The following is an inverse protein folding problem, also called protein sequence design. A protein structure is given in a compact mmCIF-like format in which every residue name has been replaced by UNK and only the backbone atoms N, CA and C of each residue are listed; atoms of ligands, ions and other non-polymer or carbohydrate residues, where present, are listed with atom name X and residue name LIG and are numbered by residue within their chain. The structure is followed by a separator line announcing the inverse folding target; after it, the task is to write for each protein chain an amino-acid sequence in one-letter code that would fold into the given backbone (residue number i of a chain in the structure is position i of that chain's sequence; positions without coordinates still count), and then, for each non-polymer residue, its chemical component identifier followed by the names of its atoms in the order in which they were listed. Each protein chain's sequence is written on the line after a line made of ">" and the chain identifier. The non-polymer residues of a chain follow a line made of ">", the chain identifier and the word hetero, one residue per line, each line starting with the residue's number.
data_IF_347538470861
#
_entry.id   IF_347538470861
#
_cell.length_a   1.000
_cell.length_b   1.000
_cell.length_c   1.000
_cell.angle_alpha   90.00
_cell.angle_beta   90.00
_cell.angle_gamma   90.00
#
_symmetry.space_group_name_H-M   'P 1'
#
loop_
_entity.id
_entity.type
_entity.pdbx_description
1 polymer ?
#
# COMPACT_ATOMS: atom_id res chain seq x y z
N UNK A 1 7.93 0.38 -25.95
CA UNK A 1 8.57 1.72 -25.74
C UNK A 1 9.29 1.43 -27.05
N UNK A 2 9.63 2.45 -27.87
CA UNK A 2 10.83 2.56 -28.79
C UNK A 2 11.79 3.46 -28.07
N UNK A 3 12.83 2.57 -27.11
CA UNK A 3 13.64 3.37 -27.08
C UNK A 3 14.91 2.08 -27.05
N UNK A 4 16.27 2.70 -27.16
CA UNK A 4 17.20 2.05 -26.94
C UNK A 4 17.61 2.09 -25.83
N UNK A 5 18.49 0.48 -25.02
CA UNK A 5 18.90 0.74 -24.03
C UNK A 5 20.84 1.42 -24.90
N UNK A 6 21.28 2.13 -23.98
CA UNK A 6 22.86 2.61 -24.07
C UNK A 6 23.82 2.26 -23.50
N UNK A 7 23.65 2.20 -22.02
CA UNK A 7 24.83 1.60 -21.07
C UNK A 7 23.77 0.63 -19.78
N UNK A 8 24.81 0.03 -19.39
CA UNK A 8 24.09 -0.45 -17.98
C UNK A 8 25.12 0.30 -16.97
N UNK A 9 24.74 0.26 -15.86
CA UNK A 9 25.47 0.28 -14.81
C UNK A 9 25.43 -0.65 -13.22
N UNK A 10 26.71 -1.21 -12.80
CA UNK A 10 26.60 -2.08 -11.80
C UNK A 10 27.84 -1.71 -10.98
N UNK A 11 27.49 -2.01 -10.00
CA UNK A 11 28.27 -2.00 -8.48
C UNK A 11 29.75 -2.87 -8.55
N UNK A 12 29.10 -4.19 -8.99
CA UNK A 12 30.17 -5.02 -9.18
C UNK A 12 31.12 -5.20 -10.37
N UNK A 13 32.40 -4.63 -9.65
CA UNK A 13 33.48 -4.30 -10.22
C UNK A 13 33.99 -5.31 -11.55
N UNK A 14 33.79 -6.74 -10.76
CA UNK A 14 34.26 -7.85 -12.31
C UNK A 14 33.06 -7.63 -13.54
N UNK A 15 31.80 -6.87 -13.28
CA UNK A 15 31.49 -6.70 -14.65
C UNK A 15 31.07 -5.11 -15.42
N UNK A 16 32.23 -4.30 -14.71
CA UNK A 16 33.02 -2.82 -15.02
C UNK A 16 33.48 -3.44 -16.40
N UNK A 17 33.26 -2.50 -17.48
CA UNK A 17 33.64 -2.61 -18.92
C UNK A 17 33.24 -4.02 -20.08
N UNK A 18 32.79 -4.89 -18.94
CA UNK A 18 32.08 -5.87 -20.28
C UNK A 18 30.74 -5.63 -20.61
N UNK A 19 30.56 -5.92 -21.64
CA UNK A 19 29.26 -5.96 -22.41
C UNK A 19 28.22 -6.85 -22.12
N UNK A 20 26.74 -6.70 -22.05
CA UNK A 20 25.66 -7.41 -22.56
C UNK A 20 24.78 -7.07 -23.68
N UNK A 21 24.89 -8.42 -24.37
CA UNK A 21 23.88 -7.90 -25.92
C UNK A 21 24.49 -6.59 -26.57
N UNK A 22 26.31 -6.45 -26.58
CA UNK A 22 26.46 -5.26 -27.60
C UNK A 22 26.47 -3.84 -26.55
N UNK A 23 25.59 -3.82 -25.79
CA UNK A 23 25.87 -2.57 -24.23
C UNK A 23 26.44 -2.55 -23.49
N UNK A 24 27.66 -1.63 -23.60
CA UNK A 24 28.65 -1.82 -22.14
C UNK A 24 28.09 -1.36 -20.81
N UNK A 25 28.45 -1.80 -19.93
CA UNK A 25 28.69 -1.25 -18.29
C UNK A 25 29.39 -0.58 -18.12
N UNK A 26 29.37 0.97 -18.44
CA UNK A 26 29.61 2.36 -18.59
C UNK A 26 30.36 2.65 -16.81
N UNK A 27 29.47 1.97 -15.80
CA UNK A 27 30.51 2.46 -14.15
C UNK A 27 29.56 1.86 -13.72
N UNK A 28 29.19 2.46 -11.91
CA UNK A 28 28.55 1.95 -11.00
C UNK A 28 27.50 3.32 -10.57
N UNK A 29 26.91 3.49 -9.40
CA UNK A 29 25.99 4.11 -9.21
C UNK A 29 26.18 5.56 -8.89
N UNK A 30 27.43 6.10 -9.10
CA UNK A 30 28.20 7.36 -8.66
C UNK A 30 28.09 7.66 -10.11
N UNK A 31 28.76 7.04 -11.13
CA UNK A 31 28.55 7.52 -12.28
C UNK A 31 27.68 7.73 -13.31
N UNK A 32 26.29 7.70 -12.41
CA UNK A 32 24.80 7.68 -13.04
C UNK A 32 24.68 9.22 -14.03
N UNK A 33 25.17 10.32 -12.90
CA UNK A 33 24.52 11.82 -13.27
C UNK A 33 25.45 12.05 -14.59
N UNK A 34 26.90 11.49 -14.28
CA UNK A 34 27.72 12.01 -15.79
C UNK A 34 27.41 10.92 -16.67
N UNK A 35 27.05 9.73 -16.74
CA UNK A 35 26.94 9.23 -17.71
C UNK A 35 25.17 9.46 -18.21
N UNK A 36 24.71 9.97 -17.57
CA UNK A 36 23.39 10.53 -17.88
C UNK A 36 23.53 11.46 -19.10
N UNK A 37 24.24 12.44 -18.44
CA UNK A 37 24.42 13.53 -19.66
C UNK A 37 25.36 12.65 -20.52
N UNK A 38 26.42 12.62 -20.35
CA UNK A 38 27.33 11.52 -21.69
C UNK A 38 26.50 11.24 -22.77
N UNK A 39 25.83 10.35 -22.13
CA UNK A 39 24.75 9.38 -23.56
C UNK A 39 23.29 10.51 -23.71
N UNK A 40 22.84 11.37 -23.19
CA UNK A 40 21.69 12.13 -22.53
C UNK A 40 20.61 11.85 -22.83
N UNK A 41 20.79 10.42 -21.87
CA UNK A 41 19.40 9.57 -21.04
C UNK A 41 18.37 10.44 -20.85
N UNK A 42 17.21 9.78 -21.60
CA UNK A 42 15.62 10.20 -21.06
C UNK A 42 15.35 9.65 -20.22
N UNK A 43 15.57 8.36 -19.77
CA UNK A 43 14.85 7.55 -19.22
C UNK A 43 15.81 6.63 -18.30
N UNK A 44 15.81 6.25 -16.74
CA UNK A 44 16.63 5.36 -16.08
C UNK A 44 15.79 3.81 -15.75
N UNK A 45 16.55 3.09 -15.57
CA UNK A 45 15.39 1.82 -14.98
C UNK A 45 16.03 0.83 -14.20
N UNK A 46 15.63 0.76 -12.58
CA UNK A 46 16.34 0.76 -11.57
C UNK A 46 16.28 -1.00 -11.62
N UNK A 47 16.62 -1.77 -11.78
CA UNK A 47 16.11 -3.27 -12.39
C UNK A 47 16.93 -4.10 -11.41
N UNK A 48 17.43 -3.77 -9.78
CA UNK A 48 17.83 -4.66 -8.39
C UNK A 48 17.15 -5.20 -7.98
N UNK A 49 16.04 -6.49 -8.11
CA UNK A 49 15.12 -7.12 -7.42
C UNK A 49 15.49 -7.17 -6.06
N UNK A 50 16.98 -7.72 -5.72
CA UNK A 50 17.53 -8.09 -4.70
C UNK A 50 18.15 -7.07 -3.89
N UNK A 51 18.05 -5.64 -4.28
CA UNK A 51 18.71 -4.77 -3.43
C UNK A 51 17.32 -4.52 -1.98
N UNK A 52 18.24 -3.89 -1.40
CA UNK A 52 17.14 -3.62 -0.04
C UNK A 52 16.57 -2.33 -0.36
N UNK A 53 15.35 -2.07 0.27
CA UNK A 53 14.91 -1.17 0.64
C UNK A 53 15.72 0.40 0.46
N UNK A 54 17.17 0.51 1.56
CA UNK A 54 17.63 1.19 1.51
C UNK A 54 18.92 1.72 0.99
N UNK A 55 19.51 0.37 -0.03
CA UNK A 55 20.16 0.45 -1.46
C UNK A 55 19.10 1.12 -2.71
N UNK A 56 17.81 0.95 -2.78
CA UNK A 56 16.91 1.63 -3.59
C UNK A 56 17.11 2.95 -3.30
N UNK A 57 16.33 3.31 -2.46
CA UNK A 57 16.29 4.31 -1.80
C UNK A 57 17.54 5.42 -2.41
N UNK A 58 18.85 5.13 -2.12
CA UNK A 58 20.19 5.70 -2.34
C UNK A 58 20.31 5.62 -3.95
N UNK A 59 20.12 4.64 -4.44
CA UNK A 59 19.70 4.30 -6.25
C UNK A 59 19.05 5.79 -6.44
N UNK A 60 17.60 5.95 -5.97
CA UNK A 60 16.59 6.94 -6.42
C UNK A 60 17.05 8.34 -6.29
N UNK A 61 17.90 8.52 -5.20
CA UNK A 61 18.15 9.90 -5.12
C UNK A 61 18.94 10.01 -6.02
N UNK A 62 19.98 9.40 -6.21
CA UNK A 62 20.97 9.80 -7.29
C UNK A 62 20.35 9.48 -8.73
N UNK A 63 19.88 9.27 -9.20
CA UNK A 63 18.97 8.88 -10.49
C UNK A 63 18.01 10.35 -10.48
N UNK A 64 17.50 11.05 -9.28
CA UNK A 64 16.76 12.31 -9.41
C UNK A 64 17.65 13.52 -9.21
N UNK A 65 18.66 13.25 -9.37
CA UNK A 65 19.90 14.52 -9.55
C UNK A 65 20.09 14.73 -11.27
N UNK A 66 19.97 13.52 -11.73
CA UNK A 66 19.86 13.91 -13.35
C UNK A 66 18.62 14.25 -14.27
N UNK A 67 17.78 14.22 -13.51
CA UNK A 67 16.77 14.93 -14.19
C UNK A 67 15.88 14.32 -14.71
N UNK A 68 16.60 12.87 -15.11
CA UNK A 68 16.16 11.82 -16.20
C UNK A 68 14.52 11.32 -15.83
N UNK A 69 14.02 10.66 -16.28
CA UNK A 69 12.63 9.83 -15.52
C UNK A 69 12.60 8.62 -15.12
N UNK A 70 12.52 8.47 -13.96
CA UNK A 70 13.02 7.16 -13.21
C UNK A 70 11.59 6.42 -13.54
N UNK A 71 12.05 4.99 -13.95
CA UNK A 71 11.18 3.64 -13.42
C UNK A 71 11.80 2.73 -12.64
N UNK A 72 10.98 1.59 -12.13
CA UNK A 72 11.82 0.89 -11.21
C UNK A 72 11.23 -0.15 -11.55
N UNK A 73 11.78 -1.51 -12.20
CA UNK A 73 11.01 -2.92 -12.06
C UNK A 73 10.81 -3.58 -11.10
N UNK A 74 9.25 -3.98 -10.91
CA UNK A 74 8.97 -4.82 -9.46
C UNK A 74 9.52 -5.84 -8.62
N UNK A 75 10.01 -6.52 -7.63
CA UNK A 75 10.85 -7.61 -7.13
C UNK A 75 9.72 -8.31 -7.93
N UNK A 76 11.48 -9.83 -7.86
CA UNK A 76 11.31 -11.36 -8.49
C UNK A 76 9.94 -11.78 -8.42
N UNK A 77 9.10 -11.97 -6.87
CA UNK A 77 8.09 -12.68 -7.08
C UNK A 77 6.63 -12.73 -8.12
N UNK A 78 6.75 -10.84 -8.57
CA UNK A 78 6.07 -10.72 -10.19
C UNK A 78 6.26 -11.70 -11.15
N UNK A 79 7.45 -12.39 -11.20
CA UNK A 79 8.09 -12.61 -12.58
C UNK A 79 8.01 -14.17 -12.20
N UNK A 80 7.11 -14.99 -11.23
CA UNK A 80 6.95 -16.30 -11.30
C UNK A 80 6.34 -16.86 -12.30
N UNK A 81 5.38 -16.04 -13.18
CA UNK A 81 4.91 -16.56 -14.89
C UNK A 81 5.83 -16.41 -15.79
N UNK A 82 7.42 -16.54 -15.63
CA UNK A 82 8.16 -16.16 -16.75
C UNK A 82 8.14 -15.01 -17.66
N UNK A 83 7.28 -14.06 -17.73
CA UNK A 83 6.76 -13.65 -18.23
C UNK A 83 7.53 -12.14 -17.97
N UNK A 84 8.61 -11.72 -18.38
CA UNK A 84 9.25 -10.34 -18.33
C UNK A 84 9.01 -9.35 -19.26
N UNK A 85 7.46 -8.76 -18.82
CA UNK A 85 6.68 -7.59 -19.84
C UNK A 85 7.12 -6.13 -18.79
N UNK A 86 7.89 -5.48 -20.38
CA UNK A 86 8.03 -3.93 -20.54
C UNK A 86 6.91 -3.20 -19.50
N UNK A 87 5.93 -3.97 -19.81
CA UNK A 87 4.44 -3.34 -19.29
C UNK A 87 4.50 -3.01 -17.66
N UNK A 88 5.19 -3.65 -16.93
CA UNK A 88 5.24 -4.10 -15.19
C UNK A 88 6.42 -3.20 -14.68
N UNK A 89 6.97 -2.33 -15.84
CA UNK A 89 7.61 -0.93 -15.14
C UNK A 89 6.77 0.08 -14.97
N UNK A 90 7.18 0.89 -13.28
CA UNK A 90 6.24 1.99 -12.72
C UNK A 90 7.61 2.73 -12.44
N UNK A 91 6.67 4.24 -12.74
CA UNK A 91 7.37 4.93 -11.92
C UNK A 91 7.62 4.79 -10.47
N UNK A 92 8.61 5.72 -10.07
CA UNK A 92 8.93 5.50 -8.36
C UNK A 92 8.07 6.07 -7.89
N UNK A 93 7.56 5.23 -6.99
CA UNK A 93 6.30 6.10 -6.05
C UNK A 93 6.99 6.52 -4.65
N UNK A 94 6.49 7.04 -3.68
CA UNK A 94 6.78 7.60 -2.44
C UNK A 94 6.93 6.21 -1.09
N UNK A 95 6.37 5.29 -1.25
CA UNK A 95 6.99 4.26 -0.65
C UNK A 95 8.13 3.81 -1.11
N UNK A 96 8.84 3.60 -2.25
CA UNK A 96 10.27 3.07 -2.88
C UNK A 96 11.54 4.01 -2.21
N UNK A 97 11.28 5.16 -1.27
CA UNK A 97 11.78 6.36 -1.25
C UNK A 97 12.09 6.43 0.73
N UNK A 98 10.62 5.31 1.19
CA UNK A 98 10.97 5.27 2.54
C UNK A 98 11.48 4.20 3.02
N UNK A 99 12.43 3.80 2.51
CA UNK A 99 13.95 2.92 2.58
C UNK A 99 13.11 1.88 3.97
N UNK A 100 11.53 1.98 3.32
CA UNK A 100 11.17 0.22 4.64
C UNK A 100 10.79 -0.63 3.41
N UNK A 101 11.62 -2.15 4.09
CA UNK A 101 10.56 -3.42 2.95
C UNK A 101 9.75 -3.79 3.72
N UNK A 102 8.34 -3.70 2.42
CA UNK A 102 7.02 -4.30 2.97
C UNK A 102 7.09 -5.44 4.06
N UNK A 103 6.33 -5.93 4.71
CA UNK A 103 5.67 -6.63 5.51
C UNK A 103 5.19 -7.57 4.50
N UNK A 104 5.46 -8.78 4.13
CA UNK A 104 5.10 -10.03 3.89
C UNK A 104 4.57 -10.55 4.76
N UNK A 105 3.11 -10.59 4.45
CA UNK A 105 2.32 -11.40 5.58
C UNK A 105 1.65 -12.56 4.29
N UNK A 106 1.53 -13.85 5.28
CA UNK A 106 0.36 -14.81 4.29
C UNK A 106 -1.01 -14.00 4.64
N UNK A 107 -1.78 -13.10 3.44
CA UNK A 107 -2.48 -12.98 4.02
C UNK A 107 -4.01 -14.28 4.20
N UNK A 108 -3.64 -15.26 3.71
CA UNK A 108 -4.77 -15.93 3.29
C UNK A 108 -4.67 -17.21 5.06
N UNK A 109 -3.47 -17.48 5.50
CA UNK A 109 -3.30 -17.86 6.56
C UNK A 109 -3.72 -16.71 7.91
N UNK A 110 -2.96 -15.39 7.91
CA UNK A 110 -3.62 -14.40 8.80
C UNK A 110 -5.21 -14.07 8.65
N UNK A 111 -6.34 -14.46 8.06
CA UNK A 111 -7.26 -14.17 7.41
C UNK A 111 -8.19 -15.18 7.44
N UNK A 112 -7.87 -16.30 7.38
CA UNK A 112 -8.69 -17.62 7.06
C UNK A 112 -9.28 -17.67 8.72
N UNK A 113 -9.28 -17.51 9.82
CA UNK A 113 -10.37 -17.07 10.51
C UNK A 113 -10.80 -16.21 10.78
N UNK A 114 -11.13 -15.15 9.55
CA UNK A 114 -12.60 -14.29 9.43
C UNK A 114 -13.58 -15.39 8.37
N UNK A 115 -12.93 -16.16 7.98
CA UNK A 115 -14.43 -16.85 7.23
C UNK A 115 -14.83 -17.41 8.07
N UNK A 116 -16.44 -17.32 7.71
CA UNK A 116 -17.78 -17.63 8.63
C UNK A 116 -18.05 -17.28 10.11
N UNK A 117 -17.46 -15.91 9.68
CA UNK A 117 -17.35 -14.90 10.99
C UNK A 117 -18.37 -14.06 10.69
N UNK A 118 -18.76 -13.26 12.10
CA UNK A 118 -19.60 -12.11 11.86
C UNK A 118 -18.04 -10.74 12.11
N UNK A 119 -18.31 -9.85 11.19
CA UNK A 119 -17.12 -9.24 11.57
C UNK A 119 -17.80 -7.52 11.12
N UNK A 120 -17.32 -6.72 12.08
CA UNK A 120 -17.40 -5.46 12.33
C UNK A 120 -16.41 -4.39 11.62
N UNK A 121 -16.32 -3.97 10.88
CA UNK A 121 -15.39 -2.59 10.58
C UNK A 121 -15.81 -1.45 11.41
N UNK A 122 -15.60 -0.70 12.03
CA UNK A 122 -15.52 0.55 12.20
C UNK A 122 -14.53 1.63 11.38
N UNK A 123 -15.11 2.90 11.06
CA UNK A 123 -14.40 3.62 10.32
C UNK A 123 -14.31 2.70 8.92
N UNK A 124 -15.20 2.05 8.32
CA UNK A 124 -14.96 1.10 7.06
C UNK A 124 -15.40 2.12 5.76
N UNK A 125 -15.37 3.46 5.73
CA UNK A 125 -15.33 4.15 4.62
C UNK A 125 -14.43 5.00 4.55
N UNK A 126 -13.54 4.82 5.43
CA UNK A 126 -12.40 5.54 5.63
C UNK A 126 -10.78 4.93 4.54
N UNK A 127 -9.80 5.60 4.33
CA UNK A 127 -8.99 4.91 3.63
C UNK A 127 -8.10 3.29 4.39
N UNK A 128 -8.19 2.98 5.81
CA UNK A 128 -7.89 1.86 6.45
C UNK A 128 -8.56 1.25 6.20
N UNK A 129 -9.69 1.76 6.74
CA UNK A 129 -11.07 0.55 6.73
C UNK A 129 -11.88 0.15 5.85
N UNK A 130 -11.71 1.04 4.64
CA UNK A 130 -12.24 0.66 2.91
C UNK A 130 -11.38 -0.74 2.62
N UNK A 131 -10.35 -0.36 2.69
CA UNK A 131 -8.98 -1.63 2.50
C UNK A 131 -9.22 -2.98 3.45
N UNK A 132 -9.54 -3.04 4.74
CA UNK A 132 -9.96 -3.55 5.54
C UNK A 132 -10.98 -4.55 4.93
N UNK A 133 -12.36 -3.69 4.65
CA UNK A 133 -13.71 -4.31 3.99
C UNK A 133 -13.00 -5.16 2.88
N UNK A 134 -12.73 -4.12 2.10
CA UNK A 134 -11.93 -5.54 1.17
C UNK A 134 -11.36 -7.00 1.49
N UNK A 135 -10.50 -6.57 2.02
CA UNK A 135 -9.76 -7.99 2.42
C UNK A 135 -10.34 -8.90 3.35
N UNK A 136 -11.35 -8.79 4.60
CA UNK A 136 -12.50 -9.36 4.80
C UNK A 136 -13.38 -10.07 3.88
N UNK A 137 -13.80 -9.46 2.91
CA UNK A 137 -14.69 -9.76 1.79
C UNK A 137 -14.00 -10.44 1.05
N UNK A 138 -13.04 -10.95 0.46
CA UNK A 138 -12.23 -11.23 -0.25
C UNK A 138 -12.21 -12.76 0.81
N UNK A 139 -12.24 -12.87 2.15
CA UNK A 139 -12.12 -14.42 2.84
C UNK A 139 -13.57 -15.40 3.53
N UNK A 140 -14.27 -14.47 3.15
CA UNK A 140 -15.88 -15.38 3.06
C UNK A 140 -16.45 -15.05 4.41
N UNK A 141 -16.45 -13.95 5.09
CA UNK A 141 -16.86 -13.73 6.36
C UNK A 141 -18.52 -14.48 6.14
N UNK A 142 -19.13 -14.67 7.36
CA UNK A 142 -20.62 -14.68 7.37
C UNK A 142 -22.00 -13.75 7.46
N UNK A 143 -21.32 -12.71 7.43
CA UNK A 143 -21.80 -11.15 7.26
C UNK A 143 -20.81 -10.17 7.98
N UNK A 144 -20.56 -9.22 7.06
CA UNK A 144 -19.71 -8.14 7.24
C UNK A 144 -20.52 -6.94 7.29
N UNK A 145 -19.81 -6.03 8.55
CA UNK A 145 -21.24 -5.03 9.03
C UNK A 145 -20.03 -3.65 9.31
N UNK A 146 -20.34 -2.96 8.10
CA UNK A 146 -19.47 -1.09 8.14
C UNK A 146 -20.37 -0.42 8.77
N UNK A 147 -19.54 0.57 10.13
CA UNK A 147 -20.00 1.06 11.13
C UNK A 147 -19.32 2.51 10.33
N UNK A 148 -19.86 3.54 9.83
CA UNK A 148 -19.08 5.10 9.49
C UNK A 148 -20.08 6.04 10.03
N UNK A 149 -19.15 7.08 10.18
CA UNK A 149 -19.99 8.43 10.09
C UNK A 149 -20.19 8.95 9.20
N UNK A 150 -19.11 9.03 7.96
CA UNK A 150 -19.42 9.44 6.66
C UNK A 150 -20.58 8.29 5.72
N UNK A 151 -21.45 9.14 5.51
CA UNK A 151 -22.82 8.38 4.15
C UNK A 151 -21.89 8.02 3.56
N UNK A 152 -21.69 9.23 2.86
CA UNK A 152 -20.90 9.15 1.02
C UNK A 152 -19.49 8.33 1.18
N UNK A 153 -18.84 8.23 1.72
CA UNK A 153 -17.46 7.29 1.85
C UNK A 153 -17.94 5.72 2.13
N UNK A 154 -19.17 5.26 3.25
CA UNK A 154 -19.85 4.14 3.48
C UNK A 154 -20.37 3.88 2.13
N UNK A 155 -21.32 4.62 1.58
CA UNK A 155 -21.65 3.99 0.26
C UNK A 155 -21.14 3.91 -0.78
N UNK A 156 -19.97 4.12 -0.85
CA UNK A 156 -19.32 4.44 -1.83
C UNK A 156 -18.75 2.44 -1.60
N UNK A 157 -18.31 2.59 -0.87
CA UNK A 157 -17.78 0.99 -0.46
C UNK A 157 -18.67 -0.26 -0.58
N UNK A 158 -19.74 0.62 -0.17
CA UNK A 158 -21.09 -0.92 -0.37
C UNK A 158 -21.08 -0.80 -1.65
N UNK A 159 -21.51 0.26 -2.35
CA UNK A 159 -21.38 -0.26 -4.01
C UNK A 159 -20.33 -1.08 -4.39
N UNK A 160 -19.15 -0.70 -4.53
CA UNK A 160 -18.00 -1.97 -4.83
C UNK A 160 -18.15 -3.51 -4.09
N UNK A 161 -18.54 -3.31 -2.70
CA UNK A 161 -18.55 -4.47 -2.16
C UNK A 161 -19.58 -5.35 -2.72
N UNK A 162 -20.46 -4.87 -3.04
CA UNK A 162 -21.69 -5.73 -3.44
C UNK A 162 -22.03 -5.92 -5.23
N UNK A 163 -21.57 -5.44 -5.48
CA UNK A 163 -20.49 -5.52 -7.73
C UNK A 163 -19.55 -6.52 -7.40
N UNK A 164 -18.73 -6.92 -6.25
CA UNK A 164 -17.71 -7.44 -6.69
C UNK A 164 -17.85 -9.00 -5.90
N UNK A 165 -19.21 -9.18 -4.53
CA UNK A 165 -18.93 -9.88 -3.82
C UNK A 165 -20.76 -9.91 -3.57
N UNK A 166 -21.89 -10.16 -4.56
CA UNK A 166 -23.34 -10.54 -4.82
C UNK A 166 -23.70 -11.06 -3.77
N UNK A 167 -23.17 -12.09 -3.45
CA UNK A 167 -23.57 -13.16 -1.83
C UNK A 167 -23.01 -12.94 -0.67
N UNK A 168 -22.58 -11.59 -0.68
CA UNK A 168 -21.90 -10.89 0.67
C UNK A 168 -23.43 -10.80 1.54
N UNK A 169 -23.18 -11.02 2.63
CA UNK A 169 -24.38 -10.75 3.63
C UNK A 169 -23.92 -9.30 4.54
N UNK A 170 -23.69 -8.08 3.66
CA UNK A 170 -23.16 -6.95 3.72
C UNK A 170 -24.02 -5.73 4.52
N UNK A 171 -24.08 -5.18 5.40
CA UNK A 171 -24.80 -4.62 6.30
C UNK A 171 -23.66 -3.05 6.30
N UNK A 172 -24.33 -2.03 6.64
CA UNK A 172 -23.84 -0.38 6.53
C UNK A 172 -24.31 0.15 7.29
N UNK A 173 -24.20 0.78 8.74
CA UNK A 173 -24.69 1.62 9.15
C UNK A 173 -23.90 3.10 9.77
N UNK A 174 -25.00 4.00 9.78
CA UNK A 174 -24.08 4.98 10.19
C UNK A 174 -24.34 5.74 11.28
N UNK A 175 -23.44 6.20 11.40
CA UNK A 175 -23.40 6.35 13.04
C UNK A 175 -21.97 6.83 13.71
N UNK A 176 -22.01 7.04 14.88
CA UNK A 176 -20.35 7.84 15.77
C UNK A 176 -20.42 6.82 16.52
N UNK A 177 -18.95 6.08 16.45
CA UNK A 177 -18.34 4.99 17.83
C UNK A 177 -18.64 5.94 19.16
N UNK A 178 -18.19 7.03 19.33
CA UNK A 178 -18.42 7.73 20.61
C UNK A 178 -19.62 7.82 21.14
N UNK A 179 -20.93 7.57 20.35
CA UNK A 179 -22.09 7.09 21.01
C UNK A 179 -22.19 5.92 21.48
N UNK A 180 -22.29 5.67 22.71
CA UNK A 180 -21.79 4.41 23.31
C UNK A 180 -23.55 3.69 22.92
N UNK A 181 -24.54 4.23 23.11
CA UNK A 181 -26.14 3.34 22.93
C UNK A 181 -26.16 3.22 21.40
N UNK A 182 -25.73 3.88 20.52
CA UNK A 182 -25.83 3.42 19.39
C UNK A 182 -24.52 2.13 19.14
N UNK A 183 -23.31 1.89 19.73
CA UNK A 183 -22.84 0.51 19.68
C UNK A 183 -22.93 -0.15 20.30
N UNK A 184 -23.66 -0.22 21.50
CA UNK A 184 -24.02 -1.26 22.31
C UNK A 184 -25.65 -1.95 21.47
N UNK A 185 -26.16 -1.01 20.90
CA UNK A 185 -27.45 -1.63 19.47
C UNK A 185 -26.69 -2.29 19.09
N UNK A 186 -26.00 -1.50 18.26
CA UNK A 186 -24.74 -2.59 17.12
C UNK A 186 -24.60 -4.25 17.50
N UNK A 187 -23.98 -4.47 18.74
CA UNK A 187 -23.68 -5.33 19.47
C UNK A 187 -23.78 -6.12 19.85
N UNK A 188 -25.08 -5.69 20.58
CA UNK A 188 -26.51 -6.21 20.91
C UNK A 188 -27.49 -7.21 19.66
N UNK A 189 -27.43 -6.36 18.49
CA UNK A 189 -27.87 -6.66 17.37
C UNK A 189 -27.24 -7.79 16.84
N UNK A 190 -25.99 -7.34 16.01
CA UNK A 190 -25.71 -8.46 14.92
C UNK A 190 -24.11 -9.33 16.26
N UNK A 191 -24.09 -9.24 17.07
CA UNK A 191 -23.38 -10.35 17.92
C UNK A 191 -21.54 -10.39 17.11
N UNK A 192 -20.74 -9.53 16.57
CA UNK A 192 -19.68 -9.80 16.09
C UNK A 192 -18.93 -10.71 16.75
N UNK A 193 -18.38 -11.54 15.73
CA UNK A 193 -17.11 -12.31 16.55
C UNK A 193 -15.93 -11.49 16.54
N UNK A 194 -15.62 -10.54 15.44
CA UNK A 194 -14.44 -9.90 15.54
C UNK A 194 -14.57 -8.15 15.35
N UNK A 195 -14.39 -7.50 15.90
CA UNK A 195 -14.57 -6.12 15.29
C UNK A 195 -13.01 -5.65 14.87
N UNK A 196 -12.10 -4.63 13.83
CA UNK A 196 -11.65 -3.69 13.46
C UNK A 196 -11.81 -2.47 13.45
N UNK A 197 -11.22 -1.84 14.26
CA UNK A 197 -11.26 0.06 14.70
C UNK A 197 -10.04 0.48 14.17
N UNK A 198 -10.93 1.44 12.98
CA UNK A 198 -9.89 2.46 12.18
C UNK A 198 -11.13 3.45 12.15
N UNK A 199 -11.77 3.42 13.22
CA UNK A 199 -12.75 5.20 12.90
C UNK A 199 -11.73 5.92 14.22
N UNK A 200 -10.84 6.70 13.45
CA UNK A 200 -9.77 8.01 14.23
C UNK A 200 -10.22 9.38 13.67
N UNK A 201 -9.54 9.98 14.19
CA UNK A 201 -9.19 11.52 13.45
C UNK A 201 -7.57 11.29 13.42
N UNK A 202 -6.92 11.77 12.08
CA UNK A 202 -5.32 11.91 11.73
C UNK A 202 -4.86 12.54 11.50
N UNK A 203 -5.58 13.48 11.14
CA UNK A 203 -4.93 14.85 10.58
C UNK A 203 -4.48 15.54 11.87
N UNK A 204 -3.57 15.72 11.85
CA UNK A 204 -2.62 16.48 12.89
C UNK A 204 -3.20 18.14 13.02
N UNK A 205 -2.37 18.71 11.70
CA UNK A 205 -2.95 20.13 11.93
C UNK A 205 -4.60 20.64 12.46
N UNK A 206 -5.34 19.75 11.62
CA UNK A 206 -7.06 19.47 12.05
C UNK A 206 -7.11 19.90 13.26
N UNK A 207 -6.38 18.86 14.28
CA UNK A 207 -6.44 18.59 15.69
C UNK A 207 -5.60 19.86 16.31
N UNK A 208 -4.65 20.33 15.81
CA UNK A 208 -4.14 21.74 16.43
C UNK A 208 -5.03 22.61 17.08
N UNK A 209 -6.11 22.84 15.88
CA UNK A 209 -7.34 23.98 15.87
C UNK A 209 -8.42 23.09 16.52
N UNK A 210 -8.12 21.54 17.56
CA UNK A 210 -9.63 21.04 17.89
C UNK A 210 -8.98 20.18 18.67
N UNK A 211 -8.30 21.04 19.40
CA UNK A 211 -8.16 20.01 21.02
C UNK A 211 -8.99 19.72 21.81
N UNK A 212 -10.61 19.70 21.88
CA UNK A 212 -11.18 18.75 22.20
C UNK A 212 -11.82 17.30 21.62
N UNK A 213 -11.67 17.24 20.31
CA UNK A 213 -11.52 16.63 19.46
C UNK A 213 -10.35 15.45 19.85
N UNK A 214 -9.07 16.08 19.39
CA UNK A 214 -8.00 15.78 19.95
C UNK A 214 -7.83 14.85 21.18
N UNK A 215 -8.17 15.18 22.46
CA UNK A 215 -8.12 14.56 24.03
C UNK A 215 -8.89 13.47 23.62
N UNK A 216 -10.34 13.45 22.91
CA UNK A 216 -11.07 11.93 22.49
C UNK A 216 -10.67 11.19 21.40
N UNK A 217 -9.71 11.04 21.00
CA UNK A 217 -9.22 10.50 20.20
C UNK A 217 -8.45 9.11 21.46
N UNK A 218 -7.76 9.80 22.22
CA UNK A 218 -6.97 9.08 23.00
C UNK A 218 -7.70 7.72 23.65
N UNK A 219 -9.26 8.70 23.76
CA UNK A 219 -10.25 8.13 25.04
C UNK A 219 -10.72 6.85 24.29
N UNK A 220 -10.94 7.22 22.86
CA UNK A 220 -11.80 6.06 22.09
C UNK A 220 -10.34 5.09 21.39
N UNK A 221 -9.48 5.33 21.50
CA UNK A 221 -8.23 4.15 21.41
C UNK A 221 -7.59 3.83 21.99
N UNK A 222 -7.17 4.20 22.90
CA UNK A 222 -6.10 3.57 24.25
C UNK A 222 -7.10 2.96 25.51
N UNK A 223 -8.37 2.61 25.19
CA UNK A 223 -9.01 1.91 26.24
C UNK A 223 -8.68 0.49 25.72
N UNK A 224 -7.82 0.01 25.43
CA UNK A 224 -6.60 -0.97 25.56
C UNK A 224 -6.79 -1.21 26.88
N UNK A 225 -7.53 -1.97 27.81
CA UNK A 225 -7.33 -2.61 29.17
C UNK A 225 -7.41 -3.81 29.41
N UNK A 226 -5.73 -4.66 29.43
CA UNK A 226 -5.78 -5.36 30.06
C UNK A 226 -7.14 -6.54 30.72
#
# INVERSE_FOLDING_TARGET
>A
VNGCVVCFVDDDKNKAGKFLNGVPVAGNRNDIPRLAEEYRIDEIYIAIPSASARERKAIIEICRETGCQVKILPGIYQLINGEVSIAKLRNVEIEDLLGRDPIRVNLDEIMGYVSGKVVLVTGGGGSIGSELCRQVASHGPKQLIIFDIYENNAYDIQLELKEKYPDLDLVVLIGSVRNTHRIETVFEKYRPDIVYHAAAHKHVPLMEDSHNEAIKIGRASCRERV
#
